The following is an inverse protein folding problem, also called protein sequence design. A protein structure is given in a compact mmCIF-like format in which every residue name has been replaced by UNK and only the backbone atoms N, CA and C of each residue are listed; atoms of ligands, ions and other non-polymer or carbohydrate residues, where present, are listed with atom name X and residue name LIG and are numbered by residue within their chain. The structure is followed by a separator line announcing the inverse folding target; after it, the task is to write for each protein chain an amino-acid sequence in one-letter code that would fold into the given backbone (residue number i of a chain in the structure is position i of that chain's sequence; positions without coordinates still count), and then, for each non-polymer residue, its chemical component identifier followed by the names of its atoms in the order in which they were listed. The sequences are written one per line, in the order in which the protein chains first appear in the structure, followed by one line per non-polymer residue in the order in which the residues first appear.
data_IF_889321697733
#
_entry.id   IF_889321697733
#
_cell.length_a   1.000
_cell.length_b   1.000
_cell.length_c   1.000
_cell.angle_alpha   90.00
_cell.angle_beta   90.00
_cell.angle_gamma   90.00
#
_symmetry.space_group_name_H-M   'P 1'
#
loop_
_entity.id
_entity.type
_entity.pdbx_description
1 polymer ?
#
# COMPACT_ATOMS: atom_id res chain seq x y z
N UNK A 1 13.23 -7.06 17.93
CA UNK A 1 13.62 -5.98 16.90
C UNK A 1 12.05 -5.58 15.96
N UNK A 2 11.59 -5.00 16.57
CA UNK A 2 10.13 -4.00 16.72
C UNK A 2 10.62 -2.30 16.85
N UNK A 3 10.45 -1.70 15.71
CA UNK A 3 10.59 -0.46 15.83
C UNK A 3 11.86 0.41 15.02
N UNK A 4 13.23 -0.74 14.55
CA UNK A 4 14.09 0.12 14.46
C UNK A 4 13.72 0.93 12.58
N UNK A 5 14.14 2.23 12.27
CA UNK A 5 13.87 3.14 10.95
C UNK A 5 14.60 2.82 10.07
N UNK A 6 14.70 0.95 10.00
CA UNK A 6 15.52 0.37 9.42
C UNK A 6 15.79 0.97 7.54
N UNK A 7 16.17 1.44 6.94
CA UNK A 7 16.60 1.59 5.22
C UNK A 7 15.38 0.49 4.54
N UNK A 8 15.33 -0.02 4.85
CA UNK A 8 14.86 -1.29 3.61
C UNK A 8 13.20 -1.67 4.14
N UNK A 9 12.63 -1.03 5.38
CA UNK A 9 11.27 -1.05 6.34
C UNK A 9 10.93 -0.19 5.30
N UNK A 10 9.04 -0.29 5.08
CA UNK A 10 8.23 0.31 4.86
C UNK A 10 7.52 0.29 5.75
N UNK A 11 7.03 1.54 5.98
CA UNK A 11 5.00 1.30 6.51
C UNK A 11 3.99 1.40 5.61
N UNK A 12 2.83 0.42 5.86
CA UNK A 12 1.87 0.23 5.22
C UNK A 12 0.51 0.81 6.11
N UNK A 13 -0.16 0.89 5.50
CA UNK A 13 -1.23 1.68 6.66
C UNK A 13 -2.96 1.26 5.90
N UNK A 14 -2.75 0.38 6.86
CA UNK A 14 -3.78 -0.71 5.94
C UNK A 14 -5.68 0.41 6.84
N UNK A 15 -5.83 0.11 5.38
CA UNK A 15 -7.27 1.07 5.74
C UNK A 15 -8.28 0.39 5.03
N UNK A 16 -9.45 -0.28 6.18
CA UNK A 16 -10.28 -1.41 5.29
C UNK A 16 -11.66 -0.94 6.47
N UNK A 17 -13.39 -1.53 5.79
CA UNK A 17 -14.54 -1.06 6.61
C UNK A 17 -13.96 -2.17 7.58
N UNK A 18 -13.72 -3.28 8.33
CA UNK A 18 -13.95 -4.26 9.02
C UNK A 18 -15.21 -4.96 9.19
N UNK A 19 -15.31 -5.38 7.86
CA UNK A 19 -17.07 -5.95 7.58
C UNK A 19 -18.14 -5.18 7.83
N UNK A 20 -17.68 -3.96 7.36
CA UNK A 20 -18.62 -2.60 7.62
C UNK A 20 -18.43 -1.95 8.43
N UNK A 21 -17.85 -1.99 9.31
CA UNK A 21 -17.80 -1.21 11.34
C UNK A 21 -17.78 0.10 10.87
N UNK A 22 -16.36 0.00 10.07
CA UNK A 22 -15.69 1.10 10.27
C UNK A 22 -16.65 2.36 8.75
N UNK A 23 -17.18 3.42 9.17
CA UNK A 23 -17.68 4.29 8.09
C UNK A 23 -17.27 5.28 8.34
N UNK A 24 -17.80 6.33 7.30
CA UNK A 24 -17.80 7.84 7.44
C UNK A 24 -16.32 8.52 7.07
N UNK A 25 -15.81 9.55 6.85
CA UNK A 25 -14.43 10.21 6.28
C UNK A 25 -13.71 9.94 7.48
N UNK A 26 -12.17 9.40 7.73
CA UNK A 26 -11.14 9.38 8.50
C UNK A 26 -10.04 9.99 8.20
N UNK A 27 -10.54 10.47 6.87
CA UNK A 27 -9.45 11.09 6.08
C UNK A 27 -8.35 11.62 6.82
N UNK A 28 -8.61 12.75 7.79
CA UNK A 28 -7.81 13.56 8.79
C UNK A 28 -6.97 12.99 9.90
N UNK A 29 -7.93 11.64 10.47
CA UNK A 29 -7.06 11.14 11.26
C UNK A 29 -5.61 10.02 10.49
N UNK A 30 -6.56 9.55 9.30
CA UNK A 30 -5.07 8.79 8.48
C UNK A 30 -4.45 9.55 7.98
N UNK A 31 -4.58 10.77 7.66
CA UNK A 31 -3.28 11.35 7.04
C UNK A 31 -2.52 12.03 8.08
N UNK A 32 -2.55 12.17 8.94
CA UNK A 32 -1.92 12.62 10.17
C UNK A 32 -0.92 11.31 10.92
N UNK A 33 -0.96 10.25 10.51
CA UNK A 33 -0.67 8.72 10.90
C UNK A 33 0.33 8.36 9.82
N UNK A 34 0.09 8.98 8.60
CA UNK A 34 0.55 8.94 7.17
C UNK A 34 2.22 9.49 7.32
N UNK A 35 1.64 10.83 7.44
CA UNK A 35 2.94 11.77 7.50
C UNK A 35 3.94 11.91 8.73
N UNK A 36 2.56 11.30 9.90
CA UNK A 36 3.58 11.39 11.36
C UNK A 36 5.00 10.27 10.79
N UNK A 37 4.40 8.79 10.07
CA UNK A 37 5.57 8.02 9.95
C UNK A 37 5.98 8.03 8.95
N UNK A 38 6.04 9.44 8.19
CA UNK A 38 6.99 9.43 7.01
C UNK A 38 7.61 10.56 7.65
N UNK A 39 7.76 11.20 8.32
CA UNK A 39 8.44 12.40 9.42
C UNK A 39 9.37 12.00 10.22
N UNK A 40 8.96 10.75 10.98
CA UNK A 40 10.02 10.00 11.96
C UNK A 40 10.69 9.64 10.87
N UNK A 41 10.46 9.14 9.64
CA UNK A 41 11.70 8.31 8.78
C UNK A 41 12.43 9.40 7.99
N UNK A 42 12.61 10.73 8.36
CA UNK A 42 13.14 11.42 8.01
C UNK A 42 12.57 12.60 6.90
N UNK A 43 12.99 12.87 6.21
CA UNK A 43 13.01 13.98 5.06
C UNK A 43 12.04 13.62 3.73
N UNK A 44 11.25 14.26 3.40
CA UNK A 44 10.09 14.15 2.52
C UNK A 44 10.55 13.66 1.06
N UNK A 45 10.06 13.29 -0.04
CA UNK A 45 10.68 12.77 -1.15
C UNK A 45 9.65 13.27 -2.32
N UNK A 46 10.48 14.29 -2.99
CA UNK A 46 9.51 14.78 -3.83
C UNK A 46 7.93 15.70 -3.41
N UNK A 47 8.01 16.50 -1.73
CA UNK A 47 6.97 16.55 -1.06
C UNK A 47 6.05 15.38 -1.15
N UNK A 48 6.62 14.14 -0.83
CA UNK A 48 5.72 13.08 -0.21
C UNK A 48 6.41 12.52 1.05
N UNK A 49 5.26 11.52 2.21
CA UNK A 49 5.82 10.87 2.87
C UNK A 49 7.06 9.60 2.56
N UNK A 50 7.83 9.37 3.32
CA UNK A 50 9.38 8.76 3.13
C UNK A 50 8.72 7.63 3.56
N UNK A 51 8.85 6.22 2.81
CA UNK A 51 8.81 5.03 2.91
C UNK A 51 7.28 4.76 3.97
N UNK A 52 5.83 5.32 2.90
CA UNK A 52 4.96 5.24 3.58
C UNK A 52 4.26 5.01 2.44
N UNK A 53 3.56 3.78 2.76
CA UNK A 53 2.20 3.13 1.65
C UNK A 53 0.62 3.32 2.28
N UNK A 54 -0.21 2.88 1.40
CA UNK A 54 -1.45 3.02 1.94
C UNK A 54 -2.05 0.74 1.69
N UNK A 55 -2.92 0.73 2.32
CA UNK A 55 -3.39 -0.42 1.45
C UNK A 55 -5.19 -0.31 1.80
N UNK A 56 -5.81 0.18 0.70
CA UNK A 56 -7.53 0.18 0.22
C UNK A 56 -8.23 -0.66 -0.68
N UNK A 57 -8.94 -1.00 -0.37
CA UNK A 57 -10.05 -1.55 -1.32
C UNK A 57 -10.86 -0.66 -1.81
N UNK A 58 -10.96 -0.20 -2.98
CA UNK A 58 -11.75 1.06 -3.95
C UNK A 58 -13.28 1.06 -3.44
N UNK A 59 -14.28 -0.11 -2.93
CA UNK A 59 -15.16 -0.38 -2.08
C UNK A 59 -15.52 0.70 -0.64
N UNK A 60 -14.19 0.36 0.09
CA UNK A 60 -13.64 1.51 1.34
C UNK A 60 -13.18 2.35 1.18
N UNK A 61 -13.11 2.93 -0.33
CA UNK A 61 -13.29 4.52 -0.46
C UNK A 61 -13.30 5.75 0.61
N UNK A 62 -14.78 5.87 0.72
CA UNK A 62 -15.67 6.83 1.61
C UNK A 62 -14.89 6.51 3.01
N UNK A 63 -14.25 5.57 3.26
CA UNK A 63 -13.35 5.84 4.68
C UNK A 63 -12.39 6.87 4.88
N UNK A 64 -11.61 7.20 3.54
CA UNK A 64 -10.26 8.01 3.39
C UNK A 64 -10.51 8.22 1.79
N UNK A 65 -11.40 9.29 1.82
CA UNK A 65 -11.67 9.99 0.56
C UNK A 65 -10.44 10.92 0.21
N UNK A 66 -9.93 12.00 1.25
CA UNK A 66 -8.84 12.46 0.92
C UNK A 66 -7.32 12.12 1.39
N UNK A 67 -6.41 11.62 0.49
CA UNK A 67 -5.75 10.50 0.07
C UNK A 67 -3.94 11.43 -0.07
N UNK A 68 -3.05 11.28 0.64
CA UNK A 68 -1.70 12.03 0.21
C UNK A 68 -1.40 10.54 -0.57
N UNK A 69 -0.24 11.32 -1.47
CA UNK A 69 -0.09 11.15 -2.67
C UNK A 69 1.33 9.90 -2.36
N UNK A 70 0.86 8.81 -2.06
CA UNK A 70 1.33 7.66 -1.73
C UNK A 70 1.08 6.80 -2.17
N UNK A 71 2.13 5.62 -2.64
CA UNK A 71 1.41 4.43 -3.39
C UNK A 71 0.81 2.87 -2.77
N UNK A 72 -0.48 2.50 -3.41
CA UNK A 72 -0.99 2.02 -2.64
C UNK A 72 -1.14 0.16 -3.16
N UNK A 73 -1.23 -0.27 -1.93
CA UNK A 73 -1.59 -1.94 -2.60
C UNK A 73 -3.01 -2.11 -2.77
N UNK A 74 -3.58 -2.66 -3.82
CA UNK A 74 -5.03 -2.68 -3.96
C UNK A 74 -5.79 -4.23 -3.83
N UNK A 75 -6.25 -4.42 -3.17
CA UNK A 75 -7.32 -5.63 -3.04
C UNK A 75 -7.89 -5.72 -4.41
N UNK A 76 -7.98 -7.63 -4.64
CA UNK A 76 -9.29 -7.58 -5.42
C UNK A 76 -9.17 -9.54 -6.03
N UNK A 77 -9.69 -10.14 -5.40
CA UNK A 77 -9.57 -11.52 -5.13
C UNK A 77 -10.16 -12.43 -6.48
N UNK A 78 -9.09 -12.77 -7.48
CA UNK A 78 -9.82 -13.69 -8.83
C UNK A 78 -10.16 -12.64 -9.76
N UNK A 79 -9.51 -11.17 -10.15
CA UNK A 79 -9.74 -10.39 -11.04
C UNK A 79 -9.16 -9.18 -10.96
N UNK A 80 -9.15 -8.56 -12.09
CA UNK A 80 -8.53 -7.20 -11.43
C UNK A 80 -9.13 -6.04 -10.82
N UNK A 81 -8.41 -5.54 -10.07
CA UNK A 81 -9.58 -4.38 -8.75
C UNK A 81 -10.22 -3.26 -10.61
N UNK A 82 -11.54 -2.89 -10.04
CA UNK A 82 -12.15 -2.18 -10.35
C UNK A 82 -12.30 -0.75 -9.59
N UNK A 83 -11.88 -0.10 -10.52
CA UNK A 83 -11.91 1.53 -9.74
C UNK A 83 -13.52 1.98 -10.12
N UNK A 84 -14.35 2.41 -9.08
CA UNK A 84 -15.29 3.17 -9.14
C UNK A 84 -14.84 4.65 -9.38
N UNK A 85 -16.36 5.28 -9.56
CA UNK A 85 -15.68 7.11 -10.31
C UNK A 85 -15.46 7.51 -7.96
N UNK A 86 -14.56 8.67 -8.36
CA UNK A 86 -13.92 9.06 -6.78
C UNK A 86 -12.40 8.06 -6.41
N UNK A 87 -12.11 6.73 -7.43
CA UNK A 87 -10.95 6.09 -6.85
C UNK A 87 -9.68 6.42 -8.13
N UNK A 88 -9.71 7.30 -8.62
CA UNK A 88 -8.95 7.44 -10.14
C UNK A 88 -7.62 7.50 -9.16
N UNK A 89 -7.09 8.24 -8.56
CA UNK A 89 -6.15 8.42 -7.67
C UNK A 89 -5.23 7.44 -7.44
N UNK A 90 -6.19 6.16 -6.55
CA UNK A 90 -6.37 4.72 -6.27
C UNK A 90 -5.19 4.12 -7.66
N UNK A 91 -6.22 4.03 -8.76
CA UNK A 91 -5.58 3.62 -9.73
C UNK A 91 -4.83 3.89 -10.07
N UNK A 92 -3.97 5.38 -10.15
CA UNK A 92 -3.01 6.03 -10.43
C UNK A 92 -1.57 5.87 -9.79
N UNK A 93 -2.16 5.72 -8.30
CA UNK A 93 -1.10 5.27 -7.38
C UNK A 93 -0.74 3.63 -7.13
N UNK A 94 -1.44 2.65 -7.46
CA UNK A 94 -1.64 1.35 -7.17
C UNK A 94 -0.23 0.98 -7.55
N UNK A 95 0.83 0.68 -6.43
CA UNK A 95 2.20 0.26 -6.67
C UNK A 95 2.15 -1.78 -6.31
N UNK A 96 0.68 -2.18 -6.12
CA UNK A 96 0.93 -3.88 -6.23
C UNK A 96 -0.64 -4.23 -6.16
N UNK A 97 -1.00 -5.00 -6.29
CA UNK A 97 -2.34 -6.06 -5.98
C UNK A 97 -2.29 -7.09 -5.24
N UNK A 98 -2.91 -6.67 -4.13
CA UNK A 98 -3.16 -8.51 -3.33
C UNK A 98 -4.46 -9.40 -4.02
N UNK A 99 -3.79 -10.58 -4.60
CA UNK A 99 -4.84 -11.05 -5.49
C UNK A 99 -5.23 -12.16 -5.09
N UNK A 100 -4.70 -12.58 -4.18
CA UNK A 100 -5.52 -14.00 -3.04
C UNK A 100 -4.96 -13.76 -1.48
N UNK A 101 -6.30 -14.35 -0.96
CA UNK A 101 -5.71 -14.12 0.33
C UNK A 101 -5.10 -15.90 1.02
N UNK A 102 -4.70 -16.84 -0.41
CA UNK A 102 -4.01 -18.39 0.03
C UNK A 102 -5.30 -19.37 -0.18
N UNK A 103 -6.87 -18.43 -0.64
CA UNK A 103 -7.70 -19.90 -0.17
C UNK A 103 -8.02 -19.90 -1.73
N UNK A 104 -7.44 -19.12 -3.14
CA UNK A 104 -7.81 -19.37 -4.12
C UNK A 104 -7.35 -18.41 -5.37
N UNK A 105 -8.23 -18.02 -6.40
CA UNK A 105 -8.17 -17.42 -6.97
C UNK A 105 -6.63 -16.64 -7.29
N UNK A 106 -5.15 -17.50 -7.24
CA UNK A 106 -4.01 -17.04 -7.70
C UNK A 106 -4.24 -17.66 -9.65
N UNK A 107 -4.93 -17.97 -10.02
CA UNK A 107 -5.13 -17.93 -11.25
C UNK A 107 -3.77 -18.94 -12.21
N UNK A 108 -2.88 -19.49 -11.04
CA UNK A 108 -1.81 -20.05 -11.93
C UNK A 108 -0.34 -19.65 -11.21
N UNK A 109 -0.66 -18.51 -10.25
CA UNK A 109 0.06 -17.56 -9.76
C UNK A 109 0.28 -17.97 -7.97
N UNK A 110 1.09 -17.86 -7.37
CA UNK A 110 1.06 -18.80 -5.71
C UNK A 110 0.07 -18.16 -5.09
N UNK A 111 -0.49 -19.36 -4.36
CA UNK A 111 -1.71 -18.80 -2.95
C UNK A 111 -1.32 -19.22 -1.69
N UNK A 112 0.34 -18.70 -1.35
CA UNK A 112 0.76 -19.48 -0.34
C UNK A 112 1.83 -19.76 -0.06
N UNK A 113 2.94 -20.14 0.56
CA UNK A 113 4.23 -20.91 0.34
C UNK A 113 4.15 -22.33 1.88
N UNK A 114 4.54 -23.04 0.44
CA UNK A 114 4.51 -24.70 1.16
C UNK A 114 2.98 -25.27 1.47
N UNK A 115 2.90 -25.59 2.52
CA UNK A 115 1.47 -25.74 3.10
C UNK A 115 0.80 -24.59 4.01
N UNK A 116 1.40 -23.16 4.08
CA UNK A 116 0.81 -22.24 4.49
C UNK A 116 0.38 -21.46 3.47
N UNK A 117 -1.12 -21.23 3.75
CA UNK A 117 -1.99 -19.93 3.03
C UNK A 117 -1.76 -18.49 3.87
N UNK A 118 -1.80 -17.75 2.86
CA UNK A 118 -1.46 -16.46 3.25
C UNK A 118 -1.18 -15.37 1.75
N UNK A 119 -1.79 -14.22 2.28
CA UNK A 119 -2.19 -12.93 1.23
C UNK A 119 -0.98 -13.27 0.33
N UNK A 120 -0.89 -13.15 -0.63
CA UNK A 120 -0.32 -12.90 -1.97
C UNK A 120 -0.58 -11.93 -2.96
N UNK A 121 0.79 -10.68 -3.07
CA UNK A 121 0.73 -9.93 -3.82
C UNK A 121 1.33 -9.60 -4.77
N UNK A 122 1.05 -8.99 -6.21
CA UNK A 122 2.18 -8.61 -7.44
C UNK A 122 2.20 -7.28 -7.87
N UNK A 123 3.67 -7.03 -8.32
CA UNK A 123 3.40 -5.49 -8.32
C UNK A 123 3.16 -5.44 -9.78
N UNK A 124 2.64 -6.02 -10.48
CA UNK A 124 1.88 -6.05 -11.59
C UNK A 124 2.39 -5.62 -12.69
N UNK A 125 3.66 -5.46 -13.38
CA UNK A 125 4.35 -4.79 -14.43
C UNK A 125 5.45 -3.84 -14.10
N UNK A 126 5.78 -4.15 -13.02
CA UNK A 126 6.60 -3.43 -11.96
C UNK A 126 8.70 -4.19 -11.71
N UNK A 127 9.12 -3.76 -12.41
CA UNK A 127 10.58 -4.51 -12.12
C UNK A 127 10.79 -4.30 -10.55
N UNK A 128 11.92 -4.84 -9.87
CA UNK A 128 12.32 -4.78 -8.29
C UNK A 128 12.72 -2.84 -7.99
N UNK A 129 13.54 -2.43 -8.90
CA UNK A 129 13.96 -0.94 -8.73
C UNK A 129 12.68 -0.28 -9.05
N UNK A 130 11.84 -0.53 -9.82
CA UNK A 130 10.64 0.36 -9.75
C UNK A 130 9.46 0.22 -8.37
N UNK A 131 9.20 -0.81 -8.01
CA UNK A 131 8.76 -1.43 -6.99
C UNK A 131 9.59 -0.38 -5.75
N UNK A 132 11.05 -0.37 -5.74
CA UNK A 132 11.18 -0.16 -4.38
C UNK A 132 11.68 1.71 -4.54
N UNK A 133 11.13 2.18 -5.91
CA UNK A 133 11.27 4.10 -5.66
C UNK A 133 9.71 4.05 -6.04
N UNK A 134 8.52 3.23 -5.92
CA UNK A 134 7.60 3.34 -5.38
C UNK A 134 7.16 3.46 -4.33
N UNK A 135 8.32 2.46 -3.34
CA UNK A 135 7.82 2.43 -1.98
C UNK A 135 8.43 3.56 -0.88
N UNK A 136 9.15 4.48 -1.68
CA UNK A 136 10.18 5.42 -1.71
C UNK A 136 11.33 5.16 -0.65
N UNK A 137 11.97 3.85 -0.89
CA UNK A 137 13.19 3.48 -0.80
C UNK A 137 13.89 4.34 -1.34
N UNK A 138 14.88 5.25 -1.08
CA UNK A 138 15.93 5.85 -2.05
C UNK A 138 16.98 5.15 -2.08
N UNK A 139 17.97 5.03 -2.76
CA UNK A 139 19.61 4.67 -2.58
C UNK A 139 20.21 5.45 -1.36
N UNK A 140 20.57 4.78 -0.22
CA UNK A 140 21.53 5.53 0.73
C UNK A 140 22.74 6.68 0.24
N UNK A 141 22.23 7.66 0.13
CA UNK A 141 23.30 8.96 -0.19
C UNK A 141 24.57 8.53 -0.31
N UNK A 142 25.52 8.52 -1.38
CA UNK A 142 26.70 7.92 -1.20
C UNK A 142 27.43 9.12 -0.41
N UNK A 143 28.23 8.38 0.34
CA UNK A 143 29.33 9.04 1.52
C UNK A 143 30.08 9.76 0.27
N UNK A 144 30.16 11.25 0.42
CA UNK A 144 31.20 11.87 -0.38
C UNK A 144 32.60 11.58 0.56
#
# INVERSE_FOLDING_TARGET
MQGDNRPDVVSMVDVESWGGQIRGDHSDAINRLVWGLGDWRGPRIDGRPRRVIGYLNPHDAPIWPVRPPIGFVVPSYGAWPAFPPGTSDLRRHMIAHQYTNGEGYGHGLPEGYGTVRCDMNAANGRDPEQLRAATGITAPARRA
#
